data_IF_754982315758
#
_entry.id   IF_754982315758
#
_cell.length_a   1.000
_cell.length_b   1.000
_cell.length_c   1.000
_cell.angle_alpha   90.00
_cell.angle_beta   90.00
_cell.angle_gamma   90.00
#
_symmetry.space_group_name_H-M   'P 1'
#
loop_
_entity.id
_entity.type
_entity.pdbx_description
1 polymer ?
#
# COMPACT_ATOMS: atom_id res chain seq x y z
N UNK A 1 1.60 3.19 -0.94
CA UNK A 1 2.12 3.93 -1.92
C UNK A 1 2.98 5.26 -1.49
N UNK A 2 3.74 5.09 -0.12
CA UNK A 2 4.65 6.23 0.26
C UNK A 2 6.09 5.67 1.13
N UNK A 3 6.54 4.68 0.23
CA UNK A 3 7.58 3.89 0.78
C UNK A 3 8.98 4.44 1.20
N UNK A 4 9.13 6.07 0.52
CA UNK A 4 9.59 6.88 0.28
C UNK A 4 9.82 7.96 1.74
N UNK A 5 8.49 7.93 2.06
CA UNK A 5 8.02 8.89 3.26
C UNK A 5 7.76 8.24 4.79
N UNK A 6 8.36 7.10 4.83
CA UNK A 6 8.19 6.36 6.51
C UNK A 6 8.18 6.65 7.39
N UNK A 7 7.45 6.95 8.11
CA UNK A 7 7.51 7.28 9.61
C UNK A 7 7.80 6.84 10.69
N UNK A 8 8.05 5.37 10.42
CA UNK A 8 8.77 4.48 10.63
C UNK A 8 10.17 4.49 11.15
N UNK A 9 11.35 4.04 12.47
CA UNK A 9 12.66 3.60 12.68
C UNK A 9 12.41 2.93 11.56
N UNK A 10 14.11 3.09 10.98
CA UNK A 10 14.24 1.87 9.53
C UNK A 10 14.32 0.59 10.78
N UNK A 11 14.58 0.19 11.64
CA UNK A 11 14.71 -1.01 12.25
C UNK A 11 12.89 -1.53 12.32
N UNK A 12 12.17 -0.89 12.58
CA UNK A 12 10.78 -0.52 12.95
C UNK A 12 9.77 -1.20 11.50
N UNK A 13 10.22 -0.07 10.54
CA UNK A 13 9.84 -0.35 9.10
C UNK A 13 10.33 -1.72 8.65
N UNK A 14 11.43 -1.91 8.79
CA UNK A 14 11.98 -3.40 8.47
C UNK A 14 11.15 -4.52 9.24
N UNK A 15 11.04 -4.62 10.64
CA UNK A 15 10.31 -5.14 11.17
C UNK A 15 8.13 -5.61 10.51
N UNK A 16 7.82 -4.20 10.60
CA UNK A 16 6.92 -4.55 10.17
C UNK A 16 6.59 -5.30 8.40
N UNK A 17 8.11 -4.77 7.84
CA UNK A 17 7.99 -5.58 6.38
C UNK A 17 7.79 -7.34 6.67
N UNK A 18 8.70 -7.80 7.54
CA UNK A 18 9.31 -8.49 8.09
C UNK A 18 7.80 -9.77 7.79
N UNK A 19 6.78 -8.98 8.74
CA UNK A 19 5.64 -9.83 9.36
C UNK A 19 4.63 -9.68 7.93
N UNK A 20 4.73 -8.77 7.09
CA UNK A 20 4.15 -9.09 5.64
C UNK A 20 4.39 -9.86 4.80
N UNK A 21 5.79 -10.46 4.88
CA UNK A 21 6.80 -11.19 4.07
C UNK A 21 6.34 -12.69 4.78
N UNK A 22 5.79 -12.70 5.76
CA UNK A 22 5.91 -14.25 6.61
C UNK A 22 4.24 -14.47 6.59
N UNK A 23 3.31 -13.17 6.27
CA UNK A 23 1.72 -13.56 5.83
C UNK A 23 1.72 -13.88 4.32
N UNK A 24 2.62 -13.35 3.64
CA UNK A 24 2.76 -13.50 2.10
C UNK A 24 2.76 -14.91 1.96
N UNK A 25 4.11 -15.60 2.61
CA UNK A 25 4.62 -16.56 2.27
C UNK A 25 4.07 -17.52 2.30
N UNK A 26 2.98 -17.63 3.80
CA UNK A 26 2.04 -18.24 4.02
C UNK A 26 0.58 -18.62 3.27
N UNK A 27 0.60 -16.94 3.03
CA UNK A 27 -1.15 -17.39 1.63
C UNK A 27 -0.21 -17.68 0.37
N UNK A 28 0.70 -17.88 -0.07
CA UNK A 28 1.25 -18.41 -1.25
C UNK A 28 1.39 -19.63 -1.29
N UNK A 29 2.10 -19.93 -0.12
CA UNK A 29 1.92 -21.26 0.11
C UNK A 29 0.51 -22.22 0.13
N UNK A 30 -0.46 -21.86 0.52
CA UNK A 30 -1.66 -22.56 0.69
C UNK A 30 -2.60 -22.42 -0.53
N UNK A 31 -2.28 -20.98 -1.20
CA UNK A 31 -2.54 -21.00 -2.51
C UNK A 31 -2.30 -21.75 -3.78
N UNK A 32 -1.33 -22.48 -3.59
CA UNK A 32 -0.03 -23.24 -4.18
C UNK A 32 -0.96 -24.78 -4.06
N UNK A 33 -0.58 -24.59 -2.74
CA UNK A 33 -0.98 -26.53 -2.84
C UNK A 33 -2.71 -26.53 -2.83
N UNK A 34 -3.33 -25.58 -3.28
CA UNK A 34 -4.83 -26.09 -3.75
C UNK A 34 -4.83 -24.96 -5.14
N UNK A 35 -4.07 -24.85 -5.90
CA UNK A 35 -3.90 -24.40 -7.00
C UNK A 35 -5.46 -24.96 -7.64
N UNK A 36 -5.49 -26.38 -7.58
CA UNK A 36 -6.74 -26.90 -8.43
C UNK A 36 -7.89 -26.68 -7.83
N UNK A 37 -7.79 -26.35 -7.03
CA UNK A 37 -9.34 -25.93 -6.17
C UNK A 37 -9.39 -24.29 -6.25
N UNK A 38 -8.79 -23.68 -6.92
CA UNK A 38 -8.72 -22.41 -7.28
C UNK A 38 -9.72 -21.81 -8.29
N UNK A 39 -10.48 -20.99 -7.75
CA UNK A 39 -11.64 -20.37 -8.30
C UNK A 39 -11.12 -19.43 -9.16
N UNK A 40 -10.22 -19.57 -10.07
CA UNK A 40 -9.26 -18.32 -11.27
C UNK A 40 -10.07 -17.10 -11.46
N UNK A 41 -11.25 -17.06 -12.13
CA UNK A 41 -12.08 -15.56 -12.08
C UNK A 41 -12.61 -15.06 -10.76
N UNK A 42 -12.84 -15.47 -10.18
CA UNK A 42 -12.40 -14.77 -8.58
C UNK A 42 -11.40 -14.47 -8.15
N UNK A 43 -10.89 -15.72 -8.41
CA UNK A 43 -9.04 -14.94 -7.90
C UNK A 43 -8.48 -13.42 -8.36
N UNK A 44 -8.38 -13.91 -9.59
CA UNK A 44 -8.13 -13.13 -11.17
C UNK A 44 -9.03 -11.95 -10.39
N UNK A 45 -9.73 -11.82 -10.56
CA UNK A 45 -11.11 -10.12 -9.96
C UNK A 45 -10.45 -9.73 -8.75
N UNK A 46 -10.42 -10.51 -7.46
CA UNK A 46 -10.28 -10.27 -6.53
C UNK A 46 -8.83 -9.05 -5.99
N UNK A 47 -7.95 -10.12 -7.12
CA UNK A 47 -6.71 -9.52 -7.19
C UNK A 47 -6.58 -8.53 -7.71
N UNK A 48 -7.09 -7.85 -8.87
CA UNK A 48 -7.23 -7.11 -9.56
C UNK A 48 -7.59 -5.72 -9.41
N UNK A 49 -8.98 -6.32 -8.98
CA UNK A 49 -9.82 -4.70 -8.51
C UNK A 49 -9.70 -3.62 -7.55
N UNK A 50 -8.39 -4.52 -6.43
CA UNK A 50 -7.48 -3.52 -5.37
C UNK A 50 -7.52 -2.27 -6.47
N UNK A 51 -6.22 -2.97 -7.20
CA UNK A 51 -5.34 -1.90 -7.44
C UNK A 51 -6.75 -0.94 -8.76
N UNK A 52 -7.02 -1.62 -9.44
CA UNK A 52 -8.04 -1.01 -10.38
C UNK A 52 -9.10 -0.27 -9.83
N UNK A 53 -9.64 -0.55 -8.54
CA UNK A 53 -10.16 0.72 -7.59
C UNK A 53 -9.40 1.65 -7.21
N UNK A 54 -8.57 1.41 -6.32
CA UNK A 54 -8.23 1.80 -5.57
C UNK A 54 -6.80 2.84 -6.14
N UNK A 55 -6.23 2.54 -7.01
CA UNK A 55 -4.72 3.40 -7.44
C UNK A 55 -4.83 3.35 -8.56
N UNK A 56 -5.27 3.16 -9.65
CA UNK A 56 -4.94 3.19 -11.04
C UNK A 56 -5.90 4.37 -11.55
N UNK A 57 -7.01 5.35 -11.05
CA UNK A 57 -7.72 6.47 -11.50
C UNK A 57 -7.11 7.77 -10.75
N UNK A 58 -6.26 7.02 -9.19
CA UNK A 58 -5.68 8.42 -8.73
C UNK A 58 -4.11 8.15 -9.22
N UNK A 59 -3.64 7.68 -9.85
CA UNK A 59 -2.33 7.17 -10.74
C UNK A 59 -2.33 8.25 -11.90
N UNK A 60 -3.48 7.83 -12.38
CA UNK A 60 -4.29 8.66 -13.79
C UNK A 60 -4.34 10.07 -13.69
N UNK A 61 -5.06 10.32 -12.70
CA UNK A 61 -4.97 11.74 -12.36
C UNK A 61 -4.12 12.33 -12.06
N UNK A 62 -3.20 11.95 -11.30
CA UNK A 62 -2.03 12.58 -10.64
C UNK A 62 -0.86 13.24 -12.00
N UNK A 63 -1.18 11.90 -13.11
CA UNK A 63 -0.05 12.07 -13.92
C UNK A 63 -0.64 13.08 -14.76
N UNK A 64 -2.16 13.35 -14.94
CA UNK A 64 -2.63 14.36 -16.08
C UNK A 64 -2.17 15.53 -15.80
N UNK A 65 -2.43 15.51 -14.26
CA UNK A 65 -2.88 17.35 -13.40
C UNK A 65 -1.05 17.84 -13.21
N UNK A 66 -1.06 18.79 -13.77
CA UNK A 66 -0.18 19.70 -13.98
C UNK A 66 0.65 20.11 -12.68
N UNK A 67 -0.72 20.56 -11.84
CA UNK A 67 -0.02 20.94 -10.48
C UNK A 67 -0.04 19.45 -9.52
N UNK A 68 -0.33 18.56 -9.96
CA UNK A 68 0.33 17.19 -8.97
C UNK A 68 -0.82 17.48 -7.73
N UNK A 69 -1.52 17.84 -7.64
CA UNK A 69 -2.75 18.06 -6.70
C UNK A 69 -4.03 17.37 -7.87
N UNK A 70 -4.62 16.06 -6.52
CA UNK A 70 -5.65 15.90 -6.91
C UNK A 70 -6.54 15.69 -6.09
N UNK A 71 -7.92 15.14 -6.21
CA UNK A 71 -8.89 15.51 -5.30
C UNK A 71 -8.66 14.23 -4.40
N UNK A 72 -9.18 14.33 -3.13
CA UNK A 72 -8.96 13.64 -1.97
C UNK A 72 -10.03 12.33 -2.09
N UNK A 73 -10.69 12.08 -2.84
CA UNK A 73 -11.34 10.82 -3.05
C UNK A 73 -10.45 10.02 -3.87
N UNK A 74 -9.47 10.11 -4.15
CA UNK A 74 -8.45 8.94 -4.58
C UNK A 74 -7.83 8.27 -3.72
N UNK A 75 -7.23 9.22 -2.82
CA UNK A 75 -6.70 8.60 -1.26
C UNK A 75 -7.35 8.16 -0.18
N UNK A 76 -8.83 8.40 -0.26
CA UNK A 76 -9.92 7.24 0.28
C UNK A 76 -10.17 6.27 -0.64
N UNK A 77 -10.08 6.08 -1.75
CA UNK A 77 -10.41 5.28 -2.42
C UNK A 77 -9.21 4.04 -2.47
N UNK A 78 -8.34 5.23 -2.52
CA UNK A 78 -6.75 3.87 -2.08
C UNK A 78 -6.94 3.31 -1.01
N UNK A 79 -6.80 3.96 0.28
CA UNK A 79 -6.89 3.58 1.62
C UNK A 79 -8.17 2.53 1.81
N UNK A 80 -9.35 3.24 1.15
CA UNK A 80 -10.16 1.77 1.88
C UNK A 80 -10.31 0.40 0.94
N UNK A 81 -9.44 0.17 -0.39
CA UNK A 81 -9.17 -0.83 -1.40
C UNK A 81 -7.93 -1.33 -0.79
N UNK A 82 -6.86 -0.67 -0.10
CA UNK A 82 -5.77 -1.62 0.53
C UNK A 82 -5.62 -1.76 2.18
N UNK A 83 -7.16 -1.51 2.54
CA UNK A 83 -7.12 -1.95 3.84
C UNK A 83 -7.64 -3.10 4.08
N UNK A 84 -6.51 -3.78 4.93
CA UNK A 84 -7.27 -5.18 5.48
C UNK A 84 -8.39 -5.08 6.42
N UNK A 85 -9.25 -4.37 7.10
CA UNK A 85 -10.24 -3.98 7.77
C UNK A 85 -11.47 -4.38 6.30
N UNK A 86 -11.01 -3.41 5.70
CA UNK A 86 -12.12 -3.65 4.73
C UNK A 86 -12.14 -4.85 3.54
N UNK A 87 -11.14 -5.75 3.23
CA UNK A 87 -10.80 -7.06 2.98
C UNK A 87 -11.17 -7.82 3.83
N UNK A 88 -10.81 -7.53 5.03
CA UNK A 88 -11.62 -9.12 6.25
C UNK A 88 -12.97 -9.06 6.23
N UNK A 89 -13.82 -8.24 6.43
CA UNK A 89 -14.73 -7.79 6.44
C UNK A 89 -15.77 -8.47 4.57
N UNK A 90 -14.88 -7.56 3.52
CA UNK A 90 -15.41 -8.58 2.47
C UNK A 90 -15.13 -9.94 2.00
N UNK A 91 -14.02 -10.73 2.96
CA UNK A 91 -13.81 -12.16 2.81
C UNK A 91 -14.92 -12.58 3.54
N UNK A 92 -15.06 -12.24 5.15
CA UNK A 92 -16.09 -12.22 6.02
C UNK A 92 -17.80 -12.72 5.63
N UNK A 93 -18.07 -11.92 4.79
CA UNK A 93 -18.79 -11.48 4.21
C UNK A 93 -19.17 -12.95 2.97
N UNK A 94 -18.11 -12.79 2.43
CA UNK A 94 -18.49 -13.94 0.99
C UNK A 94 -18.18 -15.44 1.84
N UNK A 95 -17.35 -15.67 2.79
CA UNK A 95 -17.34 -16.95 3.44
C UNK A 95 -18.66 -17.17 3.86
N UNK A 96 -19.40 -16.30 4.53
CA UNK A 96 -20.63 -16.29 5.41
C UNK A 96 -21.51 -16.60 3.97
N UNK A 97 -21.79 -16.19 2.85
CA UNK A 97 -22.77 -16.13 2.09
C UNK A 97 -22.53 -17.32 0.97
N UNK A 98 -21.61 -17.91 0.43
CA UNK A 98 -21.04 -18.59 -0.37
C UNK A 98 -19.89 -19.94 0.38
N UNK A 99 -19.68 -20.17 1.21
CA UNK A 99 -18.61 -20.64 1.78
C UNK A 99 -17.30 -20.34 2.04
N UNK A 100 -16.50 -20.83 2.34
CA UNK A 100 -14.76 -20.60 2.01
C UNK A 100 -14.25 -21.30 0.92
N UNK A 101 -13.46 -20.48 0.20
CA UNK A 101 -12.46 -20.88 -1.18
C UNK A 101 -11.63 -20.23 -1.39
N UNK A 102 -10.62 -21.01 -1.81
CA UNK A 102 -9.05 -20.55 -2.08
C UNK A 102 -9.04 -19.83 -2.75
N UNK A 103 -9.67 -18.80 -3.53
CA UNK A 103 -9.63 -17.87 -4.61
C UNK A 103 -10.01 -16.58 -3.41
N UNK A 104 -9.58 -17.30 -2.20
CA UNK A 104 -9.97 -15.79 -1.34
C UNK A 104 -8.82 -15.23 -1.08
N UNK A 105 -7.79 -16.29 -0.94
CA UNK A 105 -6.05 -16.04 -0.83
C UNK A 105 -5.43 -15.13 -1.68
N UNK A 106 -6.20 -14.74 -2.59
CA UNK A 106 -5.46 -13.46 -3.59
C UNK A 106 -5.93 -12.52 -3.08
N UNK A 107 -6.56 -12.14 -2.05
CA UNK A 107 -6.57 -10.85 -0.94
C UNK A 107 -5.34 -10.23 -0.11
N UNK A 108 -5.33 -11.71 0.48
CA UNK A 108 -3.70 -11.27 1.48
C UNK A 108 -2.67 -11.27 0.55
N UNK A 109 -2.68 -12.13 -0.59
CA UNK A 109 -1.39 -12.13 -1.56
C UNK A 109 -1.27 -10.46 -2.20
N UNK A 110 -2.09 -10.57 -2.28
CA UNK A 110 -2.04 -8.83 -3.06
C UNK A 110 -1.33 -7.68 -1.96
N UNK A 111 -2.35 -7.84 -0.65
CA UNK A 111 -1.84 -6.93 -0.09
C UNK A 111 -0.90 -7.02 1.17
N UNK A 112 -0.19 -8.46 1.18
CA UNK A 112 0.85 -8.62 2.20
C UNK A 112 2.18 -8.47 1.01
N UNK A 113 1.99 -8.90 -0.65
CA UNK A 113 3.02 -8.19 -1.24
C UNK A 113 3.18 -6.86 -1.34
N UNK A 114 2.18 -5.96 -1.50
CA UNK A 114 2.11 -4.79 -1.37
C UNK A 114 2.61 -4.01 -0.20
N UNK A 115 2.77 -4.91 0.75
CA UNK A 115 3.22 -4.16 2.21
C UNK A 115 4.54 -5.06 2.50
N UNK A 116 4.82 -6.66 2.03
CA UNK A 116 6.18 -6.68 2.57
C UNK A 116 7.01 -6.90 1.13
N UNK A 117 6.65 -6.93 0.43
CA UNK A 117 7.64 -7.18 -1.29
C UNK A 117 7.87 -5.32 -1.55
N UNK A 118 6.41 -4.59 -2.15
CA UNK A 118 6.93 -2.99 -2.32
C UNK A 118 6.82 -1.77 -1.24
N UNK A 119 6.54 -2.69 0.01
CA UNK A 119 6.95 -1.41 1.07
C UNK A 119 6.06 -0.16 1.37
N UNK A 120 5.06 -0.55 0.50
CA UNK A 120 4.01 0.67 0.72
C UNK A 120 2.98 0.17 1.95
N UNK A 121 2.56 1.07 2.58
CA UNK A 121 1.73 1.82 3.44
C UNK A 121 0.19 2.23 3.14
N UNK A 122 -0.57 2.63 3.92
CA UNK A 122 -1.62 3.64 3.70
C UNK A 122 -1.49 4.90 2.93
N UNK A 123 -2.22 5.55 2.65
CA UNK A 123 -1.92 6.86 1.75
C UNK A 123 -1.87 8.21 3.07
N UNK A 124 -1.16 8.66 3.30
CA UNK A 124 -1.24 9.72 3.92
C UNK A 124 -1.70 10.62 3.35
N UNK A 125 -2.59 11.71 3.88
CA UNK A 125 -3.45 12.91 2.94
C UNK A 125 -2.27 14.10 2.90
N UNK A 126 -1.98 14.32 3.63
CA UNK A 126 -0.79 15.41 3.97
C UNK A 126 0.29 15.42 2.73
N UNK A 127 0.47 14.29 1.94
CA UNK A 127 1.64 13.66 0.69
C UNK A 127 1.19 13.84 -0.47
N UNK A 128 2.03 14.10 -1.65
CA UNK A 128 1.47 13.88 -2.66
C UNK A 128 0.93 12.56 -3.02
N UNK A 129 -0.16 11.93 -4.30
CA UNK A 129 -0.43 11.10 -4.51
C UNK A 129 0.79 9.50 -5.12
N UNK A 130 0.95 9.73 -5.79
CA UNK A 130 2.35 9.52 -5.89
C UNK A 130 3.77 9.90 -4.80
N UNK A 131 4.40 8.22 -4.84
CA UNK A 131 5.85 8.64 -3.65
C UNK A 131 6.46 9.67 -4.55
N UNK A 132 6.82 10.81 -3.84
CA UNK A 132 7.99 11.67 -3.74
C UNK A 132 8.77 12.20 -2.90
N UNK A 133 9.98 12.10 -2.66
CA UNK A 133 10.64 12.26 -1.64
C UNK A 133 10.57 13.92 -0.95
N UNK A 134 9.99 13.67 0.74
CA UNK A 134 9.77 15.02 1.26
C UNK A 134 11.40 15.66 2.07
N UNK A 135 11.32 16.87 1.84
CA UNK A 135 12.36 17.36 2.78
C UNK A 135 12.29 17.47 4.10
N UNK A 136 11.12 17.76 4.46
CA UNK A 136 10.66 17.59 5.39
C UNK A 136 10.80 16.54 6.53
N UNK A 137 10.64 15.49 6.28
CA UNK A 137 10.54 14.41 5.80
C UNK A 137 11.99 13.54 6.53
N UNK A 138 12.50 14.05 5.07
CA UNK A 138 14.30 13.45 5.34
C UNK A 138 15.15 14.42 6.59
N UNK A 139 14.60 15.57 6.98
CA UNK A 139 15.29 16.20 8.06
C UNK A 139 14.88 15.75 9.49
N UNK A 140 13.31 15.73 9.31
CA UNK A 140 13.17 14.76 10.78
C UNK A 140 13.56 13.79 10.41
N UNK A 141 13.61 12.57 10.20
CA UNK A 141 14.79 11.30 9.99
C UNK A 141 16.08 11.58 10.66
N UNK A 142 16.78 12.14 10.00
CA UNK A 142 18.09 12.71 10.29
C UNK A 142 18.13 13.31 11.48
N UNK A 143 17.56 14.17 11.96
CA UNK A 143 16.99 14.59 13.52
C UNK A 143 16.69 13.34 14.37
N UNK A 144 15.92 12.43 14.05
CA UNK A 144 15.13 11.37 15.12
C UNK A 144 16.37 10.42 15.32
N UNK A 145 16.99 9.82 13.61
CA UNK A 145 17.33 8.45 13.39
C UNK A 145 19.06 7.99 13.03
N UNK A 146 19.49 9.55 13.47
CA UNK A 146 20.35 9.78 12.57
C UNK A 146 21.03 10.13 10.79
N UNK A 147 22.26 10.31 10.54
CA UNK A 147 22.72 10.56 9.15
C UNK A 147 22.01 9.18 8.33
N UNK A 148 22.44 8.04 8.51
CA UNK A 148 22.38 6.60 8.83
C UNK A 148 21.01 6.24 7.68
N UNK A 149 19.79 6.85 8.81
CA UNK A 149 18.73 6.85 8.60
C UNK A 149 18.01 7.37 7.14
N UNK A 150 18.60 8.65 6.24
CA UNK A 150 18.27 8.82 5.24
C UNK A 150 18.58 8.40 4.01
N UNK A 151 18.23 7.33 3.66
CA UNK A 151 18.66 7.24 2.07
C UNK A 151 17.19 6.42 1.73
N UNK A 152 16.69 7.11 1.52
CA UNK A 152 15.27 7.77 0.24
C UNK A 152 16.28 7.72 -1.33
N UNK A 153 16.23 6.61 -1.98
CA UNK A 153 16.71 6.99 -3.55
C UNK A 153 17.13 8.21 -3.87
N UNK A 154 18.53 8.74 -4.67
CA UNK A 154 19.05 9.62 -4.98
C UNK A 154 18.94 10.63 -5.89
N UNK A 155 18.19 9.47 -6.42
CA UNK A 155 17.81 9.83 -8.34
C UNK A 155 16.03 10.78 -8.27
N UNK A 156 15.37 10.97 -7.26
CA UNK A 156 14.28 11.48 -7.01
C UNK A 156 14.29 13.22 -6.47
N UNK A 157 13.97 13.75 -7.16
CA UNK A 157 14.35 15.13 -6.94
C UNK A 157 13.07 15.46 -5.48
N UNK A 158 13.62 16.39 -4.81
CA UNK A 158 12.94 16.49 -3.39
C UNK A 158 11.94 17.12 -3.67
N UNK A 159 10.44 17.32 -2.78
CA UNK A 159 9.66 18.58 -3.11
C UNK A 159 9.13 18.67 -1.43
N UNK A 160 8.98 19.87 -0.97
CA UNK A 160 8.97 20.45 0.21
C UNK A 160 6.92 20.33 0.20
N UNK A 161 6.11 19.56 0.97
CA UNK A 161 4.57 19.30 1.50
C UNK A 161 4.67 21.05 1.11
N UNK A 162 3.34 21.23 0.37
CA UNK A 162 2.96 22.08 0.11
C UNK A 162 1.50 22.26 1.92
N UNK A 163 1.86 21.73 2.35
CA UNK A 163 1.48 22.19 3.57
C UNK A 163 1.48 22.78 4.68
N UNK A 164 1.03 24.15 4.06
CA UNK A 164 1.68 25.15 5.70
C UNK A 164 0.11 25.42 6.46
N UNK A 165 0.96 25.56 7.53
CA UNK A 165 -0.26 25.88 8.73
C UNK A 165 -1.72 26.09 8.15
N UNK A 166 -2.62 25.34 8.07
CA UNK A 166 -3.88 25.71 8.71
C UNK A 166 -4.05 26.51 10.29
N UNK A 167 -3.39 27.34 9.85
CA UNK A 167 -3.76 28.75 10.90
C UNK A 167 -5.70 28.20 11.74
#
# INVERSE_FOLDING_TARGET
MDQLNAFDSPTTSRLHQAEYLVGLGVSVALFIAHIGEVRWLPAIALFVSIDLIGYVPGAVAYRRSPTKRIHKGFYIAYNTMHSLITHAALIGVWIWASGAEWALLAIPIHLFADRGVFRNSMKPFGLPFEPVPDEDFARLTRQLFGPRAAVADPSAAPVRSAVGPTR
#
